data_IF_063592899103
#
_entry.id   IF_063592899103
#
_cell.length_a   1.000
_cell.length_b   1.000
_cell.length_c   1.000
_cell.angle_alpha   90.00
_cell.angle_beta   90.00
_cell.angle_gamma   90.00
#
_symmetry.space_group_name_H-M   'P 1'
#
loop_
_entity.id
_entity.type
_entity.pdbx_description
1 polymer ?
#
# COMPACT_ATOMS: atom_id res chain seq x y z
N UNK A 1 9.23 -5.70 -11.95
CA UNK A 1 9.02 -4.30 -11.96
C UNK A 1 9.31 -3.84 -10.53
N UNK A 2 10.13 -2.88 -10.42
CA UNK A 2 10.34 -2.00 -9.24
C UNK A 2 8.68 -1.37 -8.21
N UNK A 3 8.76 -1.50 -7.39
CA UNK A 3 7.62 -1.37 -6.52
C UNK A 3 6.58 0.07 -7.60
N UNK A 4 7.71 1.06 -7.43
CA UNK A 4 7.06 2.53 -8.10
C UNK A 4 6.23 2.26 -9.80
N UNK A 5 7.07 1.45 -10.61
CA UNK A 5 6.19 0.92 -11.59
C UNK A 5 5.35 0.41 -11.60
N UNK A 6 4.66 -0.61 -10.09
CA UNK A 6 3.86 -1.29 -10.14
C UNK A 6 2.45 -0.69 -9.44
N UNK A 7 2.86 0.69 -9.14
CA UNK A 7 1.86 1.59 -8.89
C UNK A 7 0.98 2.69 -9.24
N UNK A 8 2.50 2.79 -10.80
CA UNK A 8 2.15 3.34 -11.34
C UNK A 8 0.70 2.79 -12.50
N UNK A 9 1.52 1.49 -12.89
CA UNK A 9 0.60 0.57 -13.90
C UNK A 9 -0.39 0.69 -13.10
N UNK A 10 -0.72 -0.12 -12.00
CA UNK A 10 -2.20 -0.14 -11.04
C UNK A 10 -3.05 1.42 -11.37
N UNK A 11 -2.60 2.43 -11.40
CA UNK A 11 -3.26 3.35 -11.58
C UNK A 11 -3.86 3.73 -12.69
N UNK A 12 -2.91 3.64 -13.81
CA UNK A 12 -3.50 3.22 -15.39
C UNK A 12 -4.57 2.07 -15.20
N UNK A 13 -4.08 1.36 -14.87
CA UNK A 13 -5.80 0.37 -14.87
C UNK A 13 -6.63 0.40 -14.02
N UNK A 14 -6.35 1.05 -12.80
CA UNK A 14 -7.45 2.00 -11.95
C UNK A 14 -8.51 2.92 -12.84
N UNK A 15 -7.87 3.68 -13.32
CA UNK A 15 -8.58 4.64 -13.80
C UNK A 15 -9.22 4.15 -15.41
N UNK A 16 -8.32 3.24 -15.50
CA UNK A 16 -9.10 2.83 -17.01
C UNK A 16 -10.48 1.47 -16.64
N UNK A 17 -10.66 1.44 -15.36
CA UNK A 17 -11.76 0.75 -14.62
C UNK A 17 -11.38 -1.02 -14.89
N UNK A 18 -10.31 -0.97 -14.92
CA UNK A 18 -9.92 -2.61 -15.24
C UNK A 18 -9.11 -3.31 -13.75
N UNK A 19 -10.50 -3.32 -12.60
CA UNK A 19 -9.88 -3.24 -11.24
C UNK A 19 -9.27 -4.77 -10.93
N UNK A 20 -9.21 -5.89 -11.86
CA UNK A 20 -8.45 -6.86 -11.75
C UNK A 20 -7.02 -6.57 -12.30
N UNK A 21 -6.60 -6.01 -12.87
CA UNK A 21 -5.51 -5.79 -13.59
C UNK A 21 -4.80 -4.42 -12.31
N UNK A 22 -5.56 -3.78 -12.03
CA UNK A 22 -5.20 -2.92 -10.85
C UNK A 22 -4.90 -3.24 -9.46
N UNK A 23 -5.26 -4.67 -9.03
CA UNK A 23 -5.64 -5.31 -8.11
C UNK A 23 -4.19 -6.20 -8.04
N UNK A 24 -3.79 -6.62 -8.86
CA UNK A 24 -2.75 -7.54 -9.16
C UNK A 24 -1.83 -6.71 -9.32
N UNK A 25 -1.43 -5.57 -10.02
CA UNK A 25 -0.58 -4.34 -9.67
C UNK A 25 -0.34 -4.00 -7.90
N UNK A 26 -0.95 -3.34 -7.45
CA UNK A 26 -1.38 -2.96 -6.42
C UNK A 26 -0.83 -3.96 -5.14
N UNK A 27 -1.10 -5.61 -5.51
CA UNK A 27 -1.07 -6.11 -4.49
C UNK A 27 0.16 -6.54 -4.68
N UNK A 28 0.82 -6.98 -5.74
CA UNK A 28 2.51 -6.49 -6.31
C UNK A 28 3.45 -5.94 -5.44
N UNK A 29 3.00 -3.96 -5.42
CA UNK A 29 3.61 -3.32 -5.18
C UNK A 29 3.53 -3.56 -3.40
N UNK A 30 2.59 -3.96 -2.88
CA UNK A 30 2.10 -3.95 -1.10
C UNK A 30 3.33 -5.03 -0.81
N UNK A 31 3.09 -6.77 -1.64
CA UNK A 31 4.48 -7.67 -1.15
C UNK A 31 5.45 -7.08 -1.44
N UNK A 32 5.93 -6.43 -2.24
CA UNK A 32 7.22 -5.81 -2.34
C UNK A 32 7.30 -4.79 -1.38
N UNK A 33 6.74 -3.81 -1.04
CA UNK A 33 7.19 -3.17 0.09
C UNK A 33 7.04 -3.48 1.43
N UNK A 34 6.47 -4.54 1.80
CA UNK A 34 5.74 -5.07 2.92
C UNK A 34 7.05 -4.81 3.80
N UNK A 35 7.63 -4.61 5.10
CA UNK A 35 8.71 -4.93 6.14
C UNK A 35 9.60 -4.21 5.61
N UNK A 36 10.25 -3.51 4.83
CA UNK A 36 11.43 -3.22 4.25
C UNK A 36 11.61 -1.91 4.53
N UNK A 37 10.58 -1.03 5.22
CA UNK A 37 11.30 0.33 5.85
C UNK A 37 12.27 0.00 7.30
N UNK A 38 11.78 -1.07 8.13
CA UNK A 38 12.68 -1.72 9.00
C UNK A 38 14.20 -2.12 8.75
N UNK A 39 14.77 -1.53 7.28
CA UNK A 39 15.92 -2.29 7.02
C UNK A 39 16.60 -1.15 6.19
N UNK A 40 16.64 0.20 6.24
CA UNK A 40 16.99 0.84 4.91
C UNK A 40 16.73 2.32 5.36
N UNK A 41 17.88 3.45 5.29
CA UNK A 41 17.89 4.59 5.09
C UNK A 41 16.87 5.73 5.09
N UNK A 42 16.07 4.89 3.87
CA UNK A 42 15.15 5.37 3.00
C UNK A 42 13.76 5.28 4.15
N UNK A 43 13.70 4.74 5.42
CA UNK A 43 12.53 4.61 6.08
C UNK A 43 11.12 5.38 5.54
N UNK A 44 11.24 6.56 5.85
CA UNK A 44 10.05 7.18 5.49
C UNK A 44 9.01 6.71 4.04
N UNK A 45 10.30 7.10 3.16
CA UNK A 45 9.62 6.84 1.88
C UNK A 45 9.39 5.67 1.20
N UNK A 46 9.87 4.84 1.86
CA UNK A 46 9.32 3.06 1.96
C UNK A 46 8.11 2.83 2.78
N UNK A 47 7.83 3.07 4.03
CA UNK A 47 6.61 3.18 4.27
C UNK A 47 5.46 4.06 3.94
N UNK A 48 5.43 4.92 3.41
CA UNK A 48 4.83 6.18 3.06
C UNK A 48 4.14 5.14 1.73
N UNK A 49 5.22 4.29 0.68
CA UNK A 49 4.93 3.51 -0.44
C UNK A 49 4.11 2.93 -0.04
N UNK A 50 4.59 1.85 0.90
CA UNK A 50 3.55 0.77 1.18
C UNK A 50 2.13 1.24 2.05
N UNK A 51 1.83 2.19 2.50
CA UNK A 51 0.44 3.16 3.01
C UNK A 51 0.29 3.48 1.54
N UNK A 52 0.41 4.03 0.82
CA UNK A 52 -0.29 4.35 -0.34
C UNK A 52 -1.03 3.17 -1.11
N UNK A 53 0.04 2.16 -1.15
CA UNK A 53 -0.61 1.10 -1.71
C UNK A 53 -1.27 0.12 -0.88
N UNK A 54 -1.54 0.60 0.24
CA UNK A 54 -3.03 0.30 1.07
C UNK A 54 -4.45 0.89 1.08
N UNK A 55 -4.06 2.47 0.61
CA UNK A 55 -4.92 2.91 0.14
C UNK A 55 -5.52 2.44 -1.45
N UNK A 56 -4.60 2.39 -1.88
CA UNK A 56 -4.64 2.07 -3.33
C UNK A 56 -5.76 1.01 -3.65
N UNK A 57 -5.31 -0.36 -2.73
CA UNK A 57 -6.62 -1.66 -2.09
C UNK A 57 -7.80 -1.43 -1.89
N UNK A 58 -7.50 -0.70 -0.79
CA UNK A 58 -8.62 -0.09 -0.13
C UNK A 58 -9.38 0.46 -0.72
N UNK A 59 -9.35 1.53 -1.74
CA UNK A 59 -10.27 2.19 -2.76
C UNK A 59 -10.89 1.30 -3.37
N UNK A 60 -9.58 0.31 -4.28
CA UNK A 60 -10.01 -0.39 -5.24
C UNK A 60 -11.48 -1.59 -4.59
N UNK A 61 -11.08 -1.81 -3.32
CA UNK A 61 -11.91 -3.04 -2.34
C UNK A 61 -13.76 -2.21 -2.39
N UNK A 62 -13.63 -1.14 -1.75
CA UNK A 62 -14.54 -0.04 -1.70
C UNK A 62 -15.41 0.19 -3.37
N UNK A 63 -14.30 0.13 -4.56
CA UNK A 63 -15.61 0.35 -5.57
C UNK A 63 -15.89 -1.11 -6.26
N UNK A 64 -15.15 -2.06 -5.63
CA UNK A 64 -15.96 -3.77 -5.77
C UNK A 64 -17.15 -4.22 -4.44
N UNK A 65 -17.64 -3.28 -3.85
CA UNK A 65 -18.37 -3.51 -2.67
C UNK A 65 -17.72 -4.17 -1.71
N UNK A 66 -16.09 -4.52 -1.39
CA UNK A 66 -15.70 -5.33 -0.48
C UNK A 66 -15.44 -4.47 0.43
N UNK A 67 -16.40 -4.23 1.82
CA UNK A 67 -16.07 -3.06 2.21
C UNK A 67 -14.92 -4.01 3.52
N UNK A 68 -14.85 -5.17 3.58
CA UNK A 68 -14.66 -5.79 4.90
C UNK A 68 -12.40 -5.99 4.15
N UNK A 69 -12.65 -6.40 2.88
CA UNK A 69 -10.43 -6.21 2.52
C UNK A 69 -10.44 -4.64 2.27
N UNK A 70 -11.80 -3.74 2.33
CA UNK A 70 -11.35 -2.15 2.19
C UNK A 70 -10.71 -1.69 3.43
N UNK A 71 -11.77 -1.59 4.58
CA UNK A 71 -11.24 -1.37 5.72
C UNK A 71 -9.69 -2.19 6.44
N UNK A 72 -10.01 -3.25 5.97
CA UNK A 72 -8.41 -4.48 6.84
C UNK A 72 -6.69 -3.38 5.77
N UNK A 73 -7.36 -3.08 4.71
CA UNK A 73 -5.93 -2.22 4.32
C UNK A 73 -5.92 -1.29 5.04
N UNK A 74 -6.59 -0.52 5.23
CA UNK A 74 -6.32 0.81 5.63
C UNK A 74 -6.21 0.69 7.34
N UNK A 75 -6.79 -0.33 8.33
CA UNK A 75 -6.34 -0.62 9.52
C UNK A 75 -5.07 -0.86 9.77
N UNK A 76 -4.17 -2.00 8.40
CA UNK A 76 -2.83 -2.13 8.26
C UNK A 76 -2.08 -0.79 8.04
N UNK A 77 -2.60 0.14 7.78
CA UNK A 77 -2.03 0.89 7.27
C UNK A 77 -1.58 1.89 8.50
N UNK A 78 -2.91 2.40 8.83
CA UNK A 78 -2.47 2.95 10.12
C UNK A 78 -1.85 2.68 11.55
N UNK A 79 -2.33 1.26 11.54
CA UNK A 79 -1.32 0.20 12.58
C UNK A 79 -0.18 0.28 12.52
N UNK A 80 0.45 0.32 11.12
CA UNK A 80 2.07 0.48 11.13
C UNK A 80 2.42 1.96 10.86
N UNK A 81 1.34 2.68 10.71
CA UNK A 81 2.12 4.28 11.02
C UNK A 81 2.00 4.54 12.56
N UNK A 82 0.97 4.19 13.09
CA UNK A 82 1.42 4.35 14.39
C UNK A 82 2.09 4.18 14.91
N UNK A 83 2.55 2.68 15.19
CA UNK A 83 3.80 1.31 15.58
C UNK A 83 4.81 2.48 15.74
N UNK A 84 5.05 2.88 13.61
CA UNK A 84 6.78 3.30 13.57
C UNK A 84 6.29 4.89 13.98
N UNK A 85 5.89 6.12 14.31
CA UNK A 85 5.91 6.83 15.06
C UNK A 85 5.58 6.91 16.85
N UNK A 86 5.66 5.76 17.38
CA UNK A 86 5.72 5.44 18.59
C UNK A 86 7.38 5.15 18.90
N UNK A 87 7.77 4.24 17.93
CA UNK A 87 9.33 3.85 18.10
C UNK A 87 10.66 5.19 17.22
N UNK A 88 9.98 5.72 16.39
CA UNK A 88 11.40 6.57 16.09
C UNK A 88 11.62 7.45 17.36
N UNK A 89 11.21 6.80 18.27
CA UNK A 89 11.74 8.39 20.10
C UNK A 89 12.69 7.07 20.59
N UNK A 90 12.84 6.20 20.30
CA UNK A 90 14.20 5.04 20.74
C UNK A 90 15.16 4.24 20.54
N UNK A 91 15.76 6.05 19.28
CA UNK A 91 17.05 6.31 18.77
C UNK A 91 17.82 7.54 19.71
#
# INVERSE_FOLDING_TARGET
>A
MHWQQLLLKGNDFFEAQQCYQAECYYKSAYSQLEGRWNKDESYESLLMAWICACHNLSTLFEKQGDLEHAIGYLIKAYQQAYFTSQNIRAC
#
